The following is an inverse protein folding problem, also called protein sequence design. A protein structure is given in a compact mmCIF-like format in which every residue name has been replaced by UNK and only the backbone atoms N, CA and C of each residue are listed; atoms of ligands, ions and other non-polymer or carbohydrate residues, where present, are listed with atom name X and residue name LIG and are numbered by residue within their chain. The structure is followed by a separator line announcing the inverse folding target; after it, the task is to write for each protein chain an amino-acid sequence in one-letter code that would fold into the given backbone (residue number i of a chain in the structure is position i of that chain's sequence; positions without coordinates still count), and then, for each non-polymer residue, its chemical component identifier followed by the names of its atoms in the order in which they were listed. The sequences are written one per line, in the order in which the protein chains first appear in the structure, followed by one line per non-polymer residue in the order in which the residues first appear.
data_IF_387041594782
#
_entry.id   IF_387041594782
#
_cell.length_a   1.000
_cell.length_b   1.000
_cell.length_c   1.000
_cell.angle_alpha   90.00
_cell.angle_beta   90.00
_cell.angle_gamma   90.00
#
_symmetry.space_group_name_H-M   'P 1'
#
loop_
_entity.id
_entity.type
_entity.pdbx_description
1 polymer ?
#
# COMPACT_ATOMS: atom_id res chain seq x y z
N UNK A 1 14.55 -8.31 28.75
CA UNK A 1 13.59 -7.54 27.74
C UNK A 1 14.32 -7.79 26.40
N UNK A 2 13.76 -8.29 25.18
CA UNK A 2 14.74 -8.60 24.13
C UNK A 2 14.93 -7.27 23.60
N UNK A 3 16.16 -7.44 23.31
CA UNK A 3 16.86 -6.01 21.93
C UNK A 3 16.30 -6.50 20.62
N UNK A 4 15.21 -5.82 20.11
CA UNK A 4 15.05 -6.03 18.72
C UNK A 4 15.90 -5.38 17.91
N UNK A 5 17.12 -5.47 17.21
CA UNK A 5 18.00 -5.08 16.01
C UNK A 5 16.96 -4.17 15.32
N UNK A 6 17.16 -3.20 15.02
CA UNK A 6 16.42 -3.05 13.53
C UNK A 6 16.83 -2.49 12.62
N UNK A 7 17.52 -3.05 11.38
CA UNK A 7 18.55 -2.26 10.79
C UNK A 7 17.27 -1.97 9.71
N UNK A 8 17.90 -0.58 9.26
CA UNK A 8 16.76 0.52 8.55
C UNK A 8 17.90 1.45 7.99
N UNK A 9 17.42 1.89 6.83
CA UNK A 9 18.19 3.04 6.29
C UNK A 9 17.61 4.59 6.27
N UNK A 10 18.59 5.46 6.40
CA UNK A 10 17.78 6.86 6.42
C UNK A 10 16.75 7.27 5.70
N UNK A 11 16.00 7.98 5.79
CA UNK A 11 15.32 8.45 4.47
C UNK A 11 16.16 9.85 3.47
N UNK A 12 15.49 9.38 2.31
CA UNK A 12 16.21 10.20 1.14
C UNK A 12 15.75 11.55 1.46
N UNK A 13 16.16 13.15 1.46
CA UNK A 13 15.91 14.69 0.99
C UNK A 13 14.10 14.63 0.57
N UNK A 14 13.88 14.05 -0.66
CA UNK A 14 12.36 13.58 -0.80
C UNK A 14 11.72 12.84 -0.01
N UNK A 15 11.62 12.39 0.62
CA UNK A 15 11.21 11.41 1.89
C UNK A 15 10.95 11.90 3.08
N UNK A 16 12.16 12.60 3.15
CA UNK A 16 12.05 13.61 4.68
C UNK A 16 11.33 14.94 4.46
N UNK A 17 11.19 15.52 3.26
CA UNK A 17 10.24 16.40 2.78
C UNK A 17 9.03 16.31 2.68
N UNK A 18 8.62 14.87 2.31
CA UNK A 18 7.13 14.50 2.24
C UNK A 18 7.06 14.15 3.80
N UNK A 19 7.45 13.39 4.71
CA UNK A 19 7.44 13.07 6.32
C UNK A 19 7.26 14.64 6.88
N UNK A 20 7.66 15.40 6.56
CA UNK A 20 7.58 17.24 6.97
C UNK A 20 5.87 17.35 6.57
N UNK A 21 5.64 17.24 5.38
CA UNK A 21 4.28 18.06 4.42
C UNK A 21 3.72 17.06 5.13
N UNK A 22 3.67 15.60 5.24
CA UNK A 22 2.39 15.10 6.22
C UNK A 22 1.74 15.74 7.41
N UNK A 23 0.48 16.12 7.31
CA UNK A 23 -0.03 16.32 8.27
C UNK A 23 -1.58 15.35 8.51
N UNK A 24 -2.36 15.72 9.65
CA UNK A 24 -3.29 14.96 9.85
C UNK A 24 -4.82 15.14 8.93
N UNK A 25 -4.51 15.68 7.24
CA UNK A 25 -5.69 15.96 6.28
C UNK A 25 -5.19 14.92 4.95
N UNK A 26 -3.71 15.09 4.58
CA UNK A 26 -3.15 14.84 3.97
C UNK A 26 -2.91 13.09 3.96
N UNK A 27 -3.21 12.08 3.40
CA UNK A 27 -2.81 10.80 2.69
C UNK A 27 -2.10 10.78 1.45
N UNK A 28 -0.43 10.79 1.88
CA UNK A 28 0.18 10.29 0.77
C UNK A 28 0.32 8.96 -0.15
N UNK A 29 -1.11 8.82 -0.38
CA UNK A 29 -1.26 7.20 -1.24
C UNK A 29 -1.81 7.49 -2.96
N UNK A 30 -1.06 6.88 -3.61
CA UNK A 30 -2.00 6.79 -5.17
C UNK A 30 -2.93 5.48 -5.35
N UNK A 31 -3.71 5.54 -6.11
CA UNK A 31 -4.74 4.55 -6.34
C UNK A 31 -4.50 4.56 -8.13
N UNK A 32 -4.46 3.49 -8.51
CA UNK A 32 -4.83 3.15 -9.80
C UNK A 32 -6.15 2.48 -10.10
N UNK A 33 -6.69 2.74 -11.28
CA UNK A 33 -7.90 1.41 -11.66
C UNK A 33 -7.96 1.40 -13.06
N UNK A 34 -7.10 -0.01 -13.70
CA UNK A 34 -7.07 -0.68 -14.80
C UNK A 34 -8.40 -0.90 -15.77
N UNK A 35 -8.92 -0.89 -16.84
CA UNK A 35 -9.69 -1.55 -17.27
C UNK A 35 -8.81 -2.71 -18.61
N UNK A 36 -9.42 -3.90 -18.34
CA UNK A 36 -8.79 -5.14 -18.81
C UNK A 36 -9.71 -6.02 -19.53
N UNK A 37 -9.55 -5.72 -21.10
CA UNK A 37 -10.54 -6.38 -21.72
C UNK A 37 -9.71 -7.89 -22.37
N UNK A 38 -10.43 -8.64 -22.31
CA UNK A 38 -10.22 -10.25 -23.30
C UNK A 38 -9.94 -11.05 -22.16
N UNK A 39 -8.96 -12.00 -22.57
CA UNK A 39 -8.71 -13.44 -21.10
C UNK A 39 -8.14 -13.25 -20.47
N UNK A 40 -8.13 -12.84 -19.62
CA UNK A 40 -7.28 -12.26 -18.33
C UNK A 40 -7.44 -13.63 -17.19
N UNK A 41 -5.72 -14.24 -17.43
CA UNK A 41 -5.74 -15.49 -16.32
C UNK A 41 -5.46 -15.01 -15.11
N UNK A 42 -6.36 -14.73 -14.07
CA UNK A 42 -7.02 -14.03 -12.78
C UNK A 42 -5.22 -14.56 -11.98
N UNK A 43 -5.16 -15.93 -12.14
CA UNK A 43 -3.80 -16.60 -11.12
C UNK A 43 -2.58 -16.23 -11.49
N UNK A 44 -2.54 -16.06 -13.12
CA UNK A 44 -1.51 -15.63 -13.55
C UNK A 44 -1.04 -14.05 -13.23
N UNK A 45 -1.73 -13.01 -13.51
CA UNK A 45 -1.96 -11.35 -12.83
C UNK A 45 -1.48 -12.20 -11.21
N UNK A 46 -2.36 -12.38 -10.17
CA UNK A 46 -1.90 -12.51 -9.03
C UNK A 46 -0.70 -12.62 -8.51
N UNK A 47 -0.12 -14.21 -9.46
CA UNK A 47 1.92 -14.09 -9.04
C UNK A 47 2.15 -13.59 -9.70
N UNK A 48 2.33 -13.12 -10.94
CA UNK A 48 3.36 -11.92 -11.32
C UNK A 48 3.35 -10.39 -10.22
N UNK A 49 1.78 -9.98 -9.56
CA UNK A 49 2.16 -9.09 -8.58
C UNK A 49 2.81 -9.72 -7.15
N UNK A 50 2.22 -10.55 -7.22
CA UNK A 50 3.27 -11.16 -5.92
C UNK A 50 4.31 -11.20 -5.76
N UNK A 51 4.67 -11.98 -7.24
CA UNK A 51 6.61 -11.55 -7.50
C UNK A 51 7.27 -10.35 -7.65
N UNK A 52 6.49 -9.68 -7.66
CA UNK A 52 6.71 -7.96 -8.08
C UNK A 52 7.09 -7.17 -6.79
N UNK A 53 6.25 -7.70 -5.33
CA UNK A 53 6.09 -7.11 -4.40
C UNK A 53 7.44 -7.86 -3.73
N UNK A 54 7.85 -9.04 -4.18
CA UNK A 54 8.76 -9.65 -3.53
C UNK A 54 9.98 -9.26 -4.34
N UNK A 55 10.23 -9.15 -5.40
CA UNK A 55 11.35 -8.68 -5.98
C UNK A 55 11.67 -7.03 -5.70
N UNK A 56 10.97 -6.15 -5.33
CA UNK A 56 11.24 -5.06 -5.09
C UNK A 56 11.41 -4.75 -3.65
N UNK A 57 12.40 -4.10 -2.98
CA UNK A 57 12.44 -3.78 -1.38
C UNK A 57 11.86 -2.34 -1.15
N UNK A 58 11.72 -1.60 -2.43
CA UNK A 58 10.29 -0.52 -2.34
C UNK A 58 9.20 -0.66 -1.63
N UNK A 59 8.55 -1.41 -2.14
CA UNK A 59 7.07 -2.40 -2.41
C UNK A 59 6.85 -3.06 -0.89
N UNK A 60 8.44 -3.01 -0.35
CA UNK A 60 8.25 -4.00 1.18
C UNK A 60 8.69 -2.93 2.23
N UNK A 61 9.39 -1.91 1.77
CA UNK A 61 9.75 -0.66 3.37
C UNK A 61 8.18 -0.39 3.70
N UNK A 62 8.95 -0.17 5.17
CA UNK A 62 7.43 0.26 6.05
C UNK A 62 8.33 1.92 6.66
N UNK A 63 7.95 2.71 7.24
CA UNK A 63 8.70 3.62 7.93
C UNK A 63 8.45 3.59 9.48
N UNK A 64 9.36 3.03 10.09
CA UNK A 64 9.39 3.08 11.51
C UNK A 64 9.50 4.15 12.25
N UNK A 65 8.99 5.03 13.78
CA UNK A 65 9.41 5.87 14.38
C UNK A 65 9.72 5.82 15.24
N UNK A 66 11.26 5.02 15.80
CA UNK A 66 11.45 4.91 17.30
C UNK A 66 11.88 5.82 18.41
N UNK A 67 11.26 5.55 19.65
CA UNK A 67 11.50 6.70 20.59
C UNK A 67 12.52 7.41 20.45
N UNK A 68 12.31 8.80 21.10
CA UNK A 68 13.17 9.61 20.78
C UNK A 68 13.95 10.52 19.28
N UNK A 69 13.31 9.45 18.35
CA UNK A 69 13.88 10.02 16.95
C UNK A 69 12.68 10.97 16.47
N UNK A 70 13.48 12.18 15.90
CA UNK A 70 12.70 13.02 14.88
C UNK A 70 12.09 12.46 13.54
N UNK A 71 13.25 11.82 13.13
CA UNK A 71 12.29 11.22 11.64
C UNK A 71 12.21 9.77 11.97
N UNK A 72 11.62 8.56 11.32
CA UNK A 72 11.70 8.04 10.99
C UNK A 72 12.75 7.02 10.12
N UNK A 73 13.10 5.69 10.47
CA UNK A 73 13.77 4.67 9.38
C UNK A 73 12.88 3.85 8.40
N UNK A 74 13.86 3.74 7.15
CA UNK A 74 13.17 2.57 6.14
C UNK A 74 13.59 1.55 6.36
N UNK A 75 12.73 0.85 7.19
CA UNK A 75 12.83 -0.95 7.83
C UNK A 75 12.30 -1.50 5.90
N UNK A 76 13.26 -2.51 5.74
CA UNK A 76 12.55 -3.62 4.47
C UNK A 76 12.37 -4.49 5.42
N UNK A 77 11.14 -5.26 5.18
CA UNK A 77 10.94 -6.57 5.42
C UNK A 77 11.12 -7.48 4.23
N UNK A 78 11.60 -8.64 5.52
CA UNK A 78 11.94 -9.89 4.25
C UNK A 78 11.50 -10.58 3.07
N UNK A 79 9.54 -10.25 3.45
CA UNK A 79 8.54 -10.54 2.54
C UNK A 79 7.52 -9.47 2.91
N UNK A 80 6.98 -9.18 1.57
CA UNK A 80 6.19 -8.12 1.58
C UNK A 80 4.71 -8.21 1.70
N UNK A 81 3.76 -7.53 2.42
CA UNK A 81 2.67 -7.96 2.47
C UNK A 81 1.52 -7.47 1.19
N UNK A 82 1.37 -8.79 0.81
CA UNK A 82 0.65 -8.79 -0.96
C UNK A 82 -0.53 -9.09 -0.19
N UNK A 83 -1.72 -8.26 -0.32
CA UNK A 83 -3.29 -8.23 0.00
C UNK A 83 -3.65 -8.46 -1.21
N UNK A 84 -4.60 -9.56 -1.58
CA UNK A 84 -5.60 -9.58 -2.94
C UNK A 84 -6.75 -9.75 -3.12
N UNK A 85 -7.86 -9.56 -3.34
CA UNK A 85 -8.97 -9.16 -3.26
C UNK A 85 -9.79 -9.08 -4.72
N UNK A 86 -10.98 -10.61 -4.93
CA UNK A 86 -11.67 -10.82 -5.68
C UNK A 86 -12.97 -10.57 -5.66
N UNK A 87 -13.66 -9.30 -6.31
CA UNK A 87 -15.07 -9.02 -6.36
C UNK A 87 -15.53 -9.33 -7.60
N UNK A 88 -16.50 -10.48 -7.77
CA UNK A 88 -17.40 -10.85 -9.00
C UNK A 88 -18.80 -9.69 -9.15
N UNK A 89 -18.76 -9.33 -9.64
CA UNK A 89 -19.51 -8.18 -10.21
C UNK A 89 -20.48 -8.55 -11.68
N UNK A 90 -20.57 -9.36 -11.96
CA UNK A 90 -20.76 -9.99 -13.38
C UNK A 90 -22.26 -10.61 -13.29
N UNK A 91 -22.87 -10.75 -12.10
CA UNK A 91 -24.53 -10.80 -12.03
C UNK A 91 -24.94 -9.83 -11.30
N UNK A 92 -24.53 -8.49 -11.21
CA UNK A 92 -25.37 -7.34 -10.65
C UNK A 92 -25.66 -6.55 -12.25
N UNK A 93 -26.44 -5.77 -12.02
CA UNK A 93 -27.04 -4.93 -12.70
C UNK A 93 -25.74 -3.71 -13.49
N UNK A 94 -25.79 -3.51 -14.50
CA UNK A 94 -24.39 -2.34 -14.87
C UNK A 94 -24.43 -1.03 -14.21
N UNK A 95 -25.58 -0.75 -13.72
CA UNK A 95 -25.97 0.53 -12.74
C UNK A 95 -24.78 0.55 -11.48
N UNK A 96 -25.51 -0.81 -10.82
CA UNK A 96 -24.81 -1.28 -9.70
C UNK A 96 -23.73 -1.95 -9.54
N UNK A 97 -23.27 -2.14 -10.80
CA UNK A 97 -21.69 -2.68 -10.82
C UNK A 97 -20.71 -1.31 -10.90
N UNK A 98 -21.11 -0.03 -11.40
CA UNK A 98 -20.92 1.02 -11.34
C UNK A 98 -20.87 1.83 -10.34
N UNK A 99 -21.78 1.67 -9.92
CA UNK A 99 -22.09 2.02 -8.34
C UNK A 99 -20.91 1.20 -7.38
N UNK A 100 -20.50 0.23 -7.28
CA UNK A 100 -20.13 -0.63 -6.51
C UNK A 100 -18.87 -0.55 -6.63
N UNK A 101 -18.08 -0.38 -8.23
CA UNK A 101 -16.43 -0.11 -8.06
C UNK A 101 -16.06 0.92 -7.69
N UNK A 102 -17.31 2.23 -7.92
CA UNK A 102 -16.88 3.61 -7.04
C UNK A 102 -16.65 3.96 -5.78
N UNK A 103 -17.27 3.00 -5.03
CA UNK A 103 -17.78 2.26 -3.55
C UNK A 103 -16.38 1.70 -3.03
N UNK A 104 -15.56 0.70 -3.99
CA UNK A 104 -14.64 0.45 -3.40
C UNK A 104 -13.36 1.01 -3.71
N UNK A 105 -13.46 2.15 -4.70
CA UNK A 105 -12.31 2.74 -4.95
C UNK A 105 -12.28 3.47 -3.30
N UNK A 106 -13.20 4.09 -3.34
CA UNK A 106 -13.16 5.79 -2.41
C UNK A 106 -13.02 4.78 -0.87
N UNK A 107 -13.82 3.68 -0.19
CA UNK A 107 -13.27 2.95 0.44
C UNK A 107 -11.79 2.56 1.01
N UNK A 108 -11.01 2.23 0.00
CA UNK A 108 -9.69 1.68 0.20
C UNK A 108 -8.62 3.18 0.50
N UNK A 109 -9.50 4.56 0.61
CA UNK A 109 -8.91 5.43 0.43
C UNK A 109 -8.63 5.15 2.51
N UNK A 110 -7.17 4.85 3.00
CA UNK A 110 -7.15 5.05 4.19
C UNK A 110 -7.68 6.27 4.90
N UNK A 111 -8.93 6.45 6.13
CA UNK A 111 -8.89 7.13 7.08
C UNK A 111 -7.58 7.44 7.83
N UNK A 112 -7.71 8.74 7.94
CA UNK A 112 -6.24 9.58 8.67
C UNK A 112 -5.59 9.14 9.27
N UNK A 113 -6.62 8.13 9.97
CA UNK A 113 -5.93 7.61 11.95
C UNK A 113 -5.25 6.53 11.75
N UNK A 114 -4.93 5.29 10.68
CA UNK A 114 -4.68 4.19 10.81
C UNK A 114 -2.82 4.03 10.64
N UNK A 115 -1.90 5.33 10.48
CA UNK A 115 -0.51 4.98 10.02
C UNK A 115 0.54 5.71 12.00
N UNK A 116 0.07 5.86 12.60
CA UNK A 116 0.34 5.54 13.64
C UNK A 116 0.86 4.46 14.49
N UNK A 117 1.62 3.34 13.91
CA UNK A 117 1.86 2.08 14.97
C UNK A 117 3.43 1.60 14.40
#
# INVERSE_FOLDING_TARGET
MQNHVIEGFKLSPQQTHLWFLQNDRVTHQAQLALLIEGNLKIERLQKALKKLVKRHEMLRTTFQKLPGMKLPLQVIANSGNFFWQKIDLSRWELEKQQARLEDIFTQERPSISAQRR
#
